data_IF_026644584183
#
_entry.id   IF_026644584183
#
_cell.length_a   1.000
_cell.length_b   1.000
_cell.length_c   1.000
_cell.angle_alpha   90.00
_cell.angle_beta   90.00
_cell.angle_gamma   90.00
#
_symmetry.space_group_name_H-M   'P 1'
#
loop_
_entity.id
_entity.type
_entity.pdbx_description
1 polymer ?
#
# COMPACT_ATOMS: atom_id res chain seq x y z
N UNK A 1 4.90 3.65 6.29
CA UNK A 1 6.38 4.94 5.65
C UNK A 1 7.29 4.56 6.92
N UNK A 2 6.44 5.18 8.53
CA UNK A 2 7.60 5.10 9.36
C UNK A 2 8.17 4.28 9.71
N UNK A 3 8.15 2.81 9.30
CA UNK A 3 8.83 1.30 9.36
C UNK A 3 10.01 1.51 8.38
N UNK A 4 9.88 2.21 7.48
CA UNK A 4 10.65 2.43 6.25
C UNK A 4 11.88 3.26 6.61
N UNK A 5 11.08 4.37 7.37
CA UNK A 5 12.21 5.47 7.43
C UNK A 5 13.14 5.01 9.06
N UNK A 6 13.11 4.34 9.63
CA UNK A 6 13.48 3.89 10.62
C UNK A 6 14.60 2.65 9.89
N UNK A 7 14.44 1.80 9.25
CA UNK A 7 15.30 0.94 8.01
C UNK A 7 16.52 1.85 7.65
N UNK A 8 15.84 2.89 6.78
CA UNK A 8 16.67 3.50 6.43
C UNK A 8 17.74 4.56 7.12
N UNK A 9 17.20 5.30 7.73
CA UNK A 9 18.00 6.13 8.71
C UNK A 9 18.82 5.13 9.86
N UNK A 10 18.26 4.34 10.79
CA UNK A 10 19.01 3.09 11.64
C UNK A 10 19.39 2.06 11.06
N UNK A 11 19.53 1.51 9.82
CA UNK A 11 20.14 0.20 9.42
C UNK A 11 20.66 0.95 8.00
N UNK A 12 20.71 2.05 7.73
CA UNK A 12 21.19 2.82 6.04
C UNK A 12 20.77 1.63 5.21
N UNK A 13 19.39 1.11 5.06
CA UNK A 13 18.85 0.56 4.40
C UNK A 13 18.30 1.43 2.79
N UNK A 14 19.54 1.31 1.75
CA UNK A 14 19.22 2.42 1.11
C UNK A 14 17.79 1.70 0.07
N UNK A 15 17.15 0.54 0.04
CA UNK A 15 15.86 -0.05 -0.68
C UNK A 15 15.15 0.90 0.31
N UNK A 16 14.85 0.75 1.23
CA UNK A 16 13.91 1.55 2.25
C UNK A 16 14.11 3.15 1.78
N UNK A 17 15.73 4.16 1.66
CA UNK A 17 15.64 4.96 1.17
C UNK A 17 15.02 5.80 0.07
N UNK A 18 15.17 4.65 -1.26
CA UNK A 18 14.95 4.60 -2.48
C UNK A 18 13.36 4.65 -2.62
N UNK A 19 12.76 4.11 -1.85
CA UNK A 19 11.03 3.28 -1.61
C UNK A 19 10.87 4.57 -1.15
N UNK A 20 11.29 5.59 -0.39
CA UNK A 20 10.64 6.85 0.38
C UNK A 20 10.73 7.93 -0.58
N UNK A 21 12.19 7.88 -1.35
CA UNK A 21 12.47 8.84 -1.84
C UNK A 21 11.61 9.46 -3.22
N UNK A 22 11.64 7.98 -4.23
CA UNK A 22 10.75 8.35 -5.09
C UNK A 22 8.90 8.36 -4.70
N UNK A 23 8.23 8.23 -3.47
CA UNK A 23 7.44 8.81 -2.90
C UNK A 23 7.43 10.47 -2.70
N UNK A 24 8.42 10.81 -1.95
CA UNK A 24 8.50 11.79 -1.89
C UNK A 24 8.66 13.04 -3.18
N UNK A 25 10.00 12.28 -4.42
CA UNK A 25 9.71 13.05 -5.00
C UNK A 25 8.17 13.20 -6.02
N UNK A 26 7.21 12.21 -5.74
CA UNK A 26 6.18 12.10 -6.75
C UNK A 26 5.13 12.91 -5.57
N UNK A 27 5.41 13.80 -4.74
CA UNK A 27 4.07 13.69 -3.74
C UNK A 27 4.77 15.57 -3.51
N UNK A 28 5.52 15.43 -2.57
CA UNK A 28 6.47 16.89 -2.30
C UNK A 28 6.19 18.14 -3.18
N UNK A 29 6.54 18.09 -4.87
CA UNK A 29 6.44 19.01 -5.46
C UNK A 29 5.00 19.79 -5.38
N UNK A 30 3.64 18.56 -5.62
CA UNK A 30 2.93 19.37 -5.35
C UNK A 30 2.09 20.06 -4.38
N UNK A 31 2.84 19.56 -2.82
CA UNK A 31 2.36 20.50 -1.33
C UNK A 31 3.44 21.54 -1.47
N UNK A 32 4.64 21.15 -2.02
CA UNK A 32 5.24 22.78 -1.79
C UNK A 32 4.88 24.06 -2.46
N UNK A 33 4.98 23.43 -4.06
CA UNK A 33 5.05 24.08 -5.57
C UNK A 33 3.78 24.48 -5.82
N UNK A 34 2.59 23.99 -5.81
CA UNK A 34 1.80 23.53 -6.87
C UNK A 34 0.43 23.59 -5.82
N UNK A 35 0.41 24.13 -4.45
CA UNK A 35 -0.45 24.16 -3.68
C UNK A 35 -2.00 24.85 -3.70
N UNK A 36 -2.11 25.65 -4.87
CA UNK A 36 -2.34 26.91 -5.33
C UNK A 36 -3.60 26.36 -6.33
N UNK A 37 -3.26 25.28 -6.92
CA UNK A 37 -3.47 24.72 -7.80
C UNK A 37 -4.88 23.66 -7.40
N UNK A 38 -5.99 23.49 -8.14
CA UNK A 38 -7.16 22.31 -7.91
C UNK A 38 -6.51 20.79 -8.03
N UNK A 39 -6.03 20.02 -7.04
CA UNK A 39 -5.59 18.51 -7.50
C UNK A 39 -6.57 17.56 -7.58
N UNK A 40 -6.46 16.31 -8.17
CA UNK A 40 -7.53 15.33 -7.77
C UNK A 40 -6.60 14.34 -7.22
N UNK A 41 -7.51 13.30 -6.38
CA UNK A 41 -7.10 12.02 -5.46
C UNK A 41 -6.10 11.03 -7.14
N UNK A 42 -7.13 10.94 -8.06
CA UNK A 42 -6.27 10.66 -9.22
C UNK A 42 -4.49 11.05 -9.46
N UNK A 43 -4.17 12.71 -9.38
CA UNK A 43 -2.83 12.23 -9.48
C UNK A 43 -1.72 11.22 -8.57
N UNK A 44 -2.49 10.81 -7.33
CA UNK A 44 -1.80 9.77 -6.49
C UNK A 44 -1.19 8.21 -6.89
N UNK A 45 -1.94 7.93 -8.03
CA UNK A 45 -2.09 7.26 -8.94
C UNK A 45 -0.17 6.80 -9.56
N UNK A 46 0.54 7.26 -9.52
CA UNK A 46 1.91 7.23 -9.77
C UNK A 46 2.70 6.70 -8.74
N UNK A 47 1.95 6.74 -7.34
CA UNK A 47 2.78 6.50 -6.25
C UNK A 47 2.50 5.11 -5.90
N UNK A 48 1.55 4.65 -6.41
CA UNK A 48 0.66 3.29 -6.31
C UNK A 48 1.88 2.43 -6.44
N UNK A 49 2.40 2.23 -7.08
CA UNK A 49 3.85 0.94 -7.96
C UNK A 49 4.64 1.42 -6.39
N UNK A 50 5.23 2.59 -5.80
CA UNK A 50 6.14 3.13 -4.58
C UNK A 50 5.52 2.41 -3.80
N UNK A 51 4.53 2.72 -3.70
CA UNK A 51 3.02 2.20 -2.23
C UNK A 51 3.11 0.79 -2.41
N UNK A 52 3.30 -0.42 -3.45
CA UNK A 52 3.00 -1.62 -3.37
C UNK A 52 4.59 -2.25 -3.04
N UNK A 53 5.50 -1.51 -3.36
CA UNK A 53 7.47 -2.06 -3.19
C UNK A 53 7.25 -1.42 -1.41
N UNK A 54 6.71 -0.74 -1.21
CA UNK A 54 7.05 -0.34 0.61
C UNK A 54 6.14 -1.67 0.92
N UNK A 55 5.15 -1.62 0.62
CA UNK A 55 4.64 -2.70 1.36
C UNK A 55 5.26 -4.70 1.32
N UNK A 56 5.60 -4.19 0.08
CA UNK A 56 6.43 -5.57 -0.37
C UNK A 56 7.47 -5.76 0.39
N UNK A 57 8.26 -4.78 0.47
CA UNK A 57 9.57 -4.47 1.43
C UNK A 57 9.37 -4.89 2.81
N UNK A 58 8.46 -4.47 3.90
CA UNK A 58 7.45 -4.90 4.93
C UNK A 58 6.96 -6.53 4.72
N UNK A 59 6.67 -7.00 4.32
CA UNK A 59 5.84 -8.17 3.82
C UNK A 59 7.09 -9.40 3.96
N UNK A 60 8.29 -8.35 3.59
CA UNK A 60 9.31 -9.19 3.25
C UNK A 60 10.14 -9.24 4.55
N UNK A 61 10.21 -8.26 5.25
CA UNK A 61 10.70 -8.46 6.33
C UNK A 61 10.05 -9.20 7.95
N UNK A 62 8.38 -9.37 7.27
CA UNK A 62 7.86 -10.21 8.30
C UNK A 62 7.71 -11.62 8.17
N UNK A 63 8.35 -12.04 6.72
CA UNK A 63 8.28 -13.11 6.39
C UNK A 63 10.09 -13.62 7.02
N UNK A 64 10.54 -12.93 7.13
CA UNK A 64 11.63 -13.49 7.64
C UNK A 64 13.30 -13.72 6.80
N UNK A 65 14.26 -13.80 7.89
CA UNK A 65 15.73 -14.17 6.76
C UNK A 65 15.48 -15.91 6.50
N UNK A 66 16.40 -16.30 5.32
CA UNK A 66 16.29 -17.51 5.37
C UNK A 66 17.06 -18.37 6.02
N UNK A 67 17.64 -17.84 6.82
CA UNK A 67 18.59 -18.51 7.95
C UNK A 67 17.55 -19.00 9.45
N UNK A 68 16.45 -17.87 9.68
CA UNK A 68 15.62 -18.23 10.52
C UNK A 68 14.98 -19.23 11.06
N UNK A 69 14.92 -19.78 12.24
CA UNK A 69 13.98 -20.85 12.18
C UNK A 69 12.76 -21.48 11.98
N UNK A 70 12.81 -22.70 11.30
CA UNK A 70 11.56 -23.18 10.46
C UNK A 70 9.92 -22.70 11.02
N UNK A 71 10.21 -22.42 12.71
CA UNK A 71 8.90 -21.97 12.92
C UNK A 71 8.66 -20.39 13.18
N UNK A 72 10.22 -19.92 12.94
CA UNK A 72 9.72 -18.54 13.34
C UNK A 72 9.18 -17.70 11.47
N UNK A 73 9.54 -18.58 10.34
CA UNK A 73 9.62 -18.50 9.13
C UNK A 73 8.13 -19.09 9.04
N UNK A 74 7.68 -19.91 9.50
CA UNK A 74 6.03 -20.49 9.10
C UNK A 74 5.20 -19.75 9.40
N UNK A 75 5.49 -19.07 10.32
CA UNK A 75 4.28 -17.95 11.06
C UNK A 75 4.56 -16.91 10.43
N UNK A 76 5.89 -16.17 9.83
CA UNK A 76 6.10 -14.94 8.90
C UNK A 76 5.31 -15.28 7.81
N UNK A 77 5.64 -16.63 6.57
CA UNK A 77 5.01 -16.92 5.95
C UNK A 77 3.38 -17.08 6.02
N UNK A 78 2.58 -17.43 7.18
CA UNK A 78 1.12 -17.24 7.70
C UNK A 78 0.62 -15.86 7.66
N UNK A 79 1.32 -15.04 7.98
CA UNK A 79 1.16 -14.02 8.19
C UNK A 79 1.32 -12.85 6.84
N UNK A 80 2.31 -13.02 6.38
CA UNK A 80 2.21 -12.44 4.49
C UNK A 80 1.36 -13.26 3.59
N UNK A 81 0.89 -14.65 3.99
CA UNK A 81 0.09 -14.82 3.41
C UNK A 81 -1.54 -14.77 3.26
N UNK A 82 -1.89 -14.60 4.88
CA UNK A 82 -3.05 -14.09 5.20
C UNK A 82 -3.43 -12.30 4.84
N UNK A 83 -2.32 -11.51 5.10
CA UNK A 83 -2.58 -10.52 4.23
C UNK A 83 -2.92 -10.34 3.12
N UNK A 84 -1.91 -11.08 2.04
CA UNK A 84 -2.22 -11.25 0.35
C UNK A 84 -3.90 -11.77 0.10
N UNK A 85 -4.49 -12.96 0.95
CA UNK A 85 -5.72 -13.48 0.90
C UNK A 85 -6.65 -11.86 1.28
N UNK A 86 -6.54 -11.42 2.32
CA UNK A 86 -7.54 -10.28 2.56
C UNK A 86 -7.54 -9.43 1.32
N UNK A 87 -5.93 -8.95 1.26
CA UNK A 87 -5.84 -7.58 0.04
C UNK A 87 -6.71 -8.46 -1.07
N UNK A 88 -6.66 -9.82 -2.15
CA UNK A 88 -7.28 -10.27 -2.78
C UNK A 88 -8.95 -10.25 -2.49
N UNK A 89 -9.25 -11.01 -1.52
CA UNK A 89 -10.75 -11.12 -1.26
C UNK A 89 -11.29 -9.23 -1.32
N UNK A 90 -10.66 -8.15 -0.93
CA UNK A 90 -10.94 -7.02 -0.35
C UNK A 90 -10.87 -6.79 -2.13
N UNK A 91 -10.25 -6.95 -2.73
CA UNK A 91 -10.18 -6.45 -4.44
C UNK A 91 -11.46 -6.97 -5.42
N UNK A 92 -11.38 -8.19 -5.01
CA UNK A 92 -12.95 -8.77 -5.61
C UNK A 92 -13.97 -8.58 -5.32
N UNK A 93 -13.95 -7.38 -4.13
CA UNK A 93 -15.20 -7.36 -3.06
C UNK A 93 -15.57 -6.27 -4.24
N UNK A 94 -14.39 -5.46 -4.27
CA UNK A 94 -14.47 -3.87 -5.06
C UNK A 94 -14.45 -4.26 -6.78
N UNK A 95 -14.36 -5.36 -7.23
CA UNK A 95 -14.17 -5.36 -8.62
C UNK A 95 -15.68 -4.55 -8.88
N UNK A 96 -16.66 -5.15 -8.90
CA UNK A 96 -17.61 -4.35 -9.69
C UNK A 96 -17.65 -2.80 -9.82
N UNK A 97 -17.37 -2.23 -8.81
CA UNK A 97 -17.11 -0.26 -8.77
C UNK A 97 -16.27 -0.01 -9.59
N UNK A 98 -14.68 -1.22 -9.52
CA UNK A 98 -14.16 -1.08 -10.66
C UNK A 98 -13.94 -0.82 -12.50
N UNK A 99 -14.54 -2.14 -12.52
CA UNK A 99 -14.99 -2.43 -14.09
C UNK A 99 -15.97 -1.84 -14.52
N UNK A 100 -16.77 -0.95 -13.72
CA UNK A 100 -18.23 -0.44 -14.04
C UNK A 100 -19.43 -1.60 -14.10
N UNK A 101 -19.32 -2.52 -13.57
CA UNK A 101 -20.66 -3.30 -13.67
C UNK A 101 -21.85 -2.89 -12.86
N UNK A 102 -23.07 -3.08 -13.46
CA UNK A 102 -24.27 -2.52 -12.81
C UNK A 102 -24.51 -3.54 -11.58
N UNK A 103 -24.61 -2.88 -10.67
CA UNK A 103 -24.74 -3.35 -9.42
C UNK A 103 -26.00 -2.46 -8.56
N UNK A 104 -26.94 -3.13 -7.80
CA UNK A 104 -28.38 -2.34 -6.14
C UNK A 104 -27.46 -1.36 -5.91
N UNK A 105 -28.17 -0.36 -5.54
CA UNK A 105 -27.81 0.67 -4.38
C UNK A 105 -27.45 0.35 -3.10
N UNK A 106 -28.16 -0.77 -3.06
CA UNK A 106 -27.53 -1.59 -1.96
C UNK A 106 -26.19 -2.40 -1.89
N UNK A 107 -26.09 -3.03 -3.07
CA UNK A 107 -24.59 -3.35 -2.98
C UNK A 107 -23.47 -2.51 -3.40
N UNK A 108 -24.25 -1.42 -3.50
CA UNK A 108 -23.09 -0.15 -3.75
C UNK A 108 -23.10 0.29 -2.73
N UNK A 109 -23.97 0.36 -1.51
CA UNK A 109 -23.93 1.06 -0.31
C UNK A 109 -23.38 0.41 0.53
N UNK A 110 -22.93 -1.31 0.38
CA UNK A 110 -22.09 -2.23 1.21
C UNK A 110 -20.77 -2.03 1.21
N UNK A 111 -20.31 -1.33 0.19
CA UNK A 111 -18.81 -1.20 -0.48
C UNK A 111 -18.50 0.58 -0.06
N UNK A 112 -19.16 0.97 0.84
CA UNK A 112 -19.31 2.66 0.78
C UNK A 112 -18.74 2.71 2.47
N UNK A 113 -17.52 1.81 2.61
CA UNK A 113 -16.91 1.73 3.63
C UNK A 113 -16.65 2.74 4.64
N UNK A 114 -16.83 4.15 4.07
CA UNK A 114 -16.95 5.29 4.41
C UNK A 114 -17.90 6.52 4.38
N UNK A 115 -17.91 7.35 4.99
CA UNK A 115 -19.34 8.31 4.63
C UNK A 115 -18.86 9.30 3.32
N UNK A 116 -17.45 9.85 3.53
CA UNK A 116 -17.13 10.27 2.72
C UNK A 116 -17.21 9.82 1.09
N UNK A 117 -16.86 8.59 0.93
CA UNK A 117 -17.47 7.90 -0.13
C UNK A 117 -18.50 8.16 -1.24
N UNK A 118 -19.75 8.88 0.15
CA UNK A 118 -20.81 8.77 -1.11
C UNK A 118 -21.02 10.41 -1.53
#
# INVERSE_FOLDING_TARGET
MGYLAIEWLGRRDWRAGAILGCIAAGWLPWVVFYNERTVFGFYTVVLSAFMALAVAYCLGRILGSADASPRRRTIGAGVVGAYLAIAVVTAAFFLPIWIADPISYAQWGQRMWFKSWI
#
